data_IF_550511542878
#
_entry.id   IF_550511542878
#
_cell.length_a   1.000
_cell.length_b   1.000
_cell.length_c   1.000
_cell.angle_alpha   90.00
_cell.angle_beta   90.00
_cell.angle_gamma   90.00
#
_symmetry.space_group_name_H-M   'P 1'
#
loop_
_entity.id
_entity.type
_entity.pdbx_description
1 polymer ?
#
# COMPACT_ATOMS: atom_id res chain seq x y z
N UNK A 1 -17.75 22.53 -4.24
CA UNK A 1 -16.78 21.61 -4.86
C UNK A 1 -15.31 21.82 -4.39
N UNK A 2 -14.63 21.54 -3.50
CA UNK A 2 -13.38 21.74 -2.76
C UNK A 2 -12.74 20.92 -3.71
N UNK A 3 -11.79 21.95 -4.40
CA UNK A 3 -10.66 21.63 -5.48
C UNK A 3 -9.62 20.66 -4.09
N UNK A 4 -9.65 19.79 -4.61
CA UNK A 4 -8.16 18.76 -3.22
C UNK A 4 -7.19 18.97 -4.19
N UNK A 5 -6.43 19.79 -3.24
CA UNK A 5 -4.96 19.81 -4.63
C UNK A 5 -3.79 18.05 -4.08
N UNK A 6 -3.59 18.02 -5.37
CA UNK A 6 -3.08 16.38 -6.06
C UNK A 6 -1.71 16.96 -5.31
N UNK A 7 -1.46 16.86 -4.38
CA UNK A 7 0.45 16.87 -4.42
C UNK A 7 0.92 15.75 -4.73
N UNK A 8 2.40 15.76 -5.31
CA UNK A 8 2.96 14.87 -5.64
C UNK A 8 4.27 15.08 -5.04
N UNK A 9 4.61 14.04 -4.42
CA UNK A 9 6.00 14.03 -3.23
C UNK A 9 7.30 13.20 -3.96
N UNK A 10 8.58 13.85 -3.61
CA UNK A 10 9.69 12.80 -3.53
C UNK A 10 8.97 11.66 -3.13
N UNK A 11 9.88 10.82 -3.73
CA UNK A 11 9.89 8.86 -2.86
C UNK A 11 10.28 9.03 -1.50
N UNK A 12 9.47 8.33 -0.87
CA UNK A 12 9.56 8.19 0.99
C UNK A 12 10.12 6.68 1.24
N UNK A 13 11.40 6.79 1.51
CA UNK A 13 11.53 5.17 2.44
C UNK A 13 10.69 4.13 3.40
N UNK A 14 9.48 5.82 4.49
CA UNK A 14 8.95 5.54 4.63
C UNK A 14 7.18 4.69 4.76
N UNK A 15 7.46 4.81 3.25
CA UNK A 15 6.53 3.79 2.36
C UNK A 15 6.39 2.69 2.80
N UNK A 16 7.44 1.72 2.56
CA UNK A 16 8.23 0.50 2.62
C UNK A 16 8.02 -0.19 3.84
N UNK A 17 8.35 1.06 5.09
CA UNK A 17 7.91 0.43 6.53
C UNK A 17 6.17 0.25 6.98
N UNK A 18 5.79 1.47 6.40
CA UNK A 18 4.27 1.84 6.45
C UNK A 18 3.56 0.37 6.17
N UNK A 19 3.83 -0.19 4.22
CA UNK A 19 3.08 -1.01 3.97
C UNK A 19 3.54 -2.44 4.75
N UNK A 20 4.72 -2.63 5.14
CA UNK A 20 5.21 -3.96 6.15
C UNK A 20 4.05 -4.08 7.09
N UNK A 21 4.05 -3.09 7.99
CA UNK A 21 3.24 -2.57 9.30
C UNK A 21 1.67 -2.86 9.14
N UNK A 22 1.21 -1.98 8.16
CA UNK A 22 0.44 -2.23 7.83
C UNK A 22 -0.42 -3.61 7.18
N UNK A 23 0.19 -4.78 6.22
CA UNK A 23 0.54 -5.88 5.77
C UNK A 23 0.06 -7.03 7.19
N UNK A 24 0.85 -6.68 8.02
CA UNK A 24 1.47 -7.40 9.34
C UNK A 24 -0.34 -7.31 9.86
N UNK A 25 -1.12 -6.29 10.17
CA UNK A 25 -1.91 -6.08 10.76
C UNK A 25 -3.32 -6.72 9.81
N UNK A 26 -3.49 -6.38 8.75
CA UNK A 26 -4.13 -6.95 7.67
C UNK A 26 -3.73 -8.80 7.46
N UNK A 27 -2.83 -8.80 7.51
CA UNK A 27 -2.27 -10.70 8.03
C UNK A 27 -3.08 -11.15 9.22
N UNK A 28 -3.03 -10.61 9.82
CA UNK A 28 -3.46 -11.06 11.46
C UNK A 28 -5.11 -11.06 11.29
N UNK A 29 -5.68 -10.02 10.86
CA UNK A 29 -7.33 -9.87 11.16
C UNK A 29 -8.07 -10.48 10.00
N UNK A 30 -7.39 -10.76 8.95
CA UNK A 30 -7.85 -11.82 7.92
C UNK A 30 -7.34 -13.12 8.00
N UNK A 31 -6.48 -13.48 8.31
CA UNK A 31 -5.91 -14.61 8.97
C UNK A 31 -5.70 -15.60 7.66
N UNK A 32 -6.15 -16.97 7.66
CA UNK A 32 -5.85 -17.97 6.65
C UNK A 32 -6.74 -17.53 5.35
N UNK A 33 -7.50 -16.76 5.18
CA UNK A 33 -8.34 -16.81 3.45
C UNK A 33 -7.51 -15.44 2.71
N UNK A 34 -6.02 -14.92 3.28
CA UNK A 34 -5.31 -14.20 2.88
C UNK A 34 -4.20 -15.09 1.99
N UNK A 35 -3.77 -15.38 0.50
CA UNK A 35 -3.01 -15.90 -0.25
C UNK A 35 -1.70 -15.03 0.12
N UNK A 36 -1.70 -13.63 -0.38
CA UNK A 36 -0.64 -12.92 -0.22
C UNK A 36 -1.21 -11.03 -0.43
N UNK A 37 -0.21 -10.74 0.07
CA UNK A 37 -0.65 -9.07 0.37
C UNK A 37 0.72 -7.94 -0.53
N UNK A 38 0.65 -7.60 -1.65
CA UNK A 38 1.58 -7.01 -2.17
C UNK A 38 1.78 -5.52 -2.51
N UNK A 39 2.36 -4.46 -2.17
CA UNK A 39 2.71 -3.46 -2.26
C UNK A 39 2.21 -2.70 -3.81
N UNK A 40 1.14 -2.21 -4.69
CA UNK A 40 1.15 -2.08 -5.70
C UNK A 40 1.19 -0.48 -5.74
N UNK A 41 1.22 0.30 -7.20
CA UNK A 41 1.05 1.45 -7.43
C UNK A 41 2.45 2.30 -7.73
N UNK A 42 2.07 3.52 -7.39
CA UNK A 42 3.63 4.09 -7.30
C UNK A 42 4.58 4.26 -6.56
N UNK A 43 3.87 4.49 -5.11
CA UNK A 43 4.49 4.55 -3.97
C UNK A 43 5.68 3.32 -3.62
N UNK A 44 5.08 2.22 -5.07
CA UNK A 44 6.24 0.84 -3.96
C UNK A 44 7.02 0.56 -5.13
N UNK A 45 7.13 1.64 -6.02
CA UNK A 45 8.19 1.91 -7.16
C UNK A 45 9.62 2.57 -6.38
N UNK A 46 10.64 1.68 -5.93
CA UNK A 46 11.49 3.22 -5.22
C UNK A 46 12.02 4.80 -6.02
N UNK A 47 11.93 5.38 -5.18
CA UNK A 47 12.69 6.55 -6.26
C UNK A 47 11.43 7.23 -7.28
N UNK A 48 10.38 6.70 -7.34
CA UNK A 48 9.21 7.34 -8.03
C UNK A 48 8.55 8.60 -7.18
N UNK A 49 8.64 9.47 -7.34
CA UNK A 49 7.61 10.99 -7.19
C UNK A 49 6.23 10.08 -7.15
N UNK A 50 5.63 10.46 -6.33
CA UNK A 50 4.06 9.63 -6.06
C UNK A 50 2.97 10.71 -4.94
N UNK A 51 1.71 10.36 -5.19
CA UNK A 51 1.11 11.17 -4.34
C UNK A 51 1.06 9.87 -3.21
N UNK A 52 1.08 10.74 -1.61
CA UNK A 52 1.27 9.50 -0.49
C UNK A 52 0.64 8.86 -0.17
N UNK A 53 0.02 7.91 -0.86
CA UNK A 53 -1.07 7.25 -1.09
C UNK A 53 -0.45 5.75 -1.13
N UNK A 54 -0.87 4.27 -0.10
CA UNK A 54 -0.23 3.26 -0.27
C UNK A 54 -1.58 2.44 -1.07
N UNK A 55 -1.19 1.68 -1.98
CA UNK A 55 -2.35 1.01 -2.61
C UNK A 55 -2.20 -0.48 -2.74
N UNK A 56 -2.61 -1.41 -1.90
CA UNK A 56 -2.51 -2.86 -1.47
C UNK A 56 -3.29 -3.38 -2.44
N UNK A 57 -2.71 -4.65 -3.03
CA UNK A 57 -3.45 -5.71 -3.67
C UNK A 57 -3.21 -6.84 -2.84
N UNK A 58 -4.65 -7.52 -2.34
CA UNK A 58 -4.73 -8.65 -1.38
C UNK A 58 -5.49 -9.59 -2.48
N UNK A 59 -4.60 -11.30 -2.21
CA UNK A 59 -4.71 -11.97 -3.08
C UNK A 59 -5.61 -13.07 -1.94
N UNK A 60 -6.80 -13.56 -1.99
CA UNK A 60 -7.72 -14.36 -0.82
C UNK A 60 -7.75 -15.76 -1.78
N UNK A 61 -8.11 -16.82 -0.99
CA UNK A 61 -8.04 -18.08 -1.38
C UNK A 61 -9.90 -18.37 -2.06
N UNK A 62 -9.46 -19.13 -2.89
CA UNK A 62 -11.34 -19.45 -3.57
C UNK A 62 -12.08 -20.73 -2.39
N UNK A 63 -12.86 -20.39 -2.26
CA UNK A 63 -13.95 -21.34 -1.35
C UNK A 63 -14.46 -23.07 -2.39
#
# INVERSE_FOLDING_TARGET
MTHYAIEVVDFDERWVEQFNSIKQVISRCIGQLILDVEHVGSTSVKGLPAMPILDFLIRQRES
#
